data_IF_526643830201
#
_entry.id   IF_526643830201
#
_cell.length_a   1.000
_cell.length_b   1.000
_cell.length_c   1.000
_cell.angle_alpha   90.00
_cell.angle_beta   90.00
_cell.angle_gamma   90.00
#
_symmetry.space_group_name_H-M   'P 1'
#
loop_
_entity.id
_entity.type
_entity.pdbx_description
1 polymer ?
#
# COMPACT_ATOMS: atom_id res chain seq x y z
N UNK A 1 -36.92 65.29 11.92
CA UNK A 1 -36.34 65.97 10.88
C UNK A 1 -35.62 64.32 10.51
N UNK A 2 -36.11 64.01 9.57
CA UNK A 2 -34.73 63.51 8.47
C UNK A 2 -34.39 62.09 9.06
N UNK A 3 -34.97 61.10 9.07
CA UNK A 3 -34.64 59.48 8.90
C UNK A 3 -33.63 59.45 6.98
N UNK A 4 -32.42 59.15 7.49
CA UNK A 4 -31.38 58.75 6.17
C UNK A 4 -31.54 57.09 5.88
N UNK A 5 -32.39 56.66 4.41
CA UNK A 5 -32.25 55.27 4.44
C UNK A 5 -31.00 54.77 3.95
N UNK A 6 -30.14 54.26 4.97
CA UNK A 6 -28.68 53.73 4.34
C UNK A 6 -29.16 51.95 3.46
N UNK A 7 -29.11 52.13 2.21
CA UNK A 7 -29.00 52.01 1.25
C UNK A 7 -28.33 49.89 1.48
N UNK A 8 -29.23 48.52 1.12
CA UNK A 8 -28.68 47.73 1.32
C UNK A 8 -27.98 47.42 0.42
N UNK A 9 -26.78 47.18 0.86
CA UNK A 9 -25.09 46.89 0.32
C UNK A 9 -25.59 45.53 -0.71
N UNK A 10 -25.47 45.97 -1.58
CA UNK A 10 -25.29 44.29 -2.63
C UNK A 10 -24.72 43.52 -2.38
N UNK A 11 -25.26 42.12 -2.25
CA UNK A 11 -24.22 41.02 -2.34
C UNK A 11 -24.36 40.63 -3.42
N UNK A 12 -23.04 40.88 -3.98
CA UNK A 12 -22.55 40.44 -4.96
C UNK A 12 -22.62 38.97 -4.91
N UNK A 13 -23.32 38.22 -5.20
CA UNK A 13 -23.33 36.52 -5.98
C UNK A 13 -21.93 36.27 -6.49
N UNK A 14 -21.39 35.81 -5.18
CA UNK A 14 -19.92 35.48 -6.22
C UNK A 14 -20.09 33.97 -6.46
N UNK A 15 -20.68 33.79 -8.02
CA UNK A 15 -20.64 32.64 -9.11
C UNK A 15 -19.87 32.34 -9.04
N UNK A 16 -19.35 30.74 -8.17
CA UNK A 16 -18.29 30.21 -8.71
C UNK A 16 -17.53 30.07 -10.27
N UNK A 17 -16.36 31.06 -11.37
CA UNK A 17 -16.56 31.11 -12.31
C UNK A 17 -16.24 29.42 -13.09
N UNK A 18 -16.20 28.57 -12.22
CA UNK A 18 -16.38 27.12 -12.99
C UNK A 18 -17.40 26.39 -12.50
N UNK A 19 -17.83 25.42 -12.82
CA UNK A 19 -19.22 24.55 -12.48
C UNK A 19 -18.56 23.62 -10.96
N UNK A 20 -18.92 24.12 -10.44
CA UNK A 20 -18.51 22.53 -9.43
C UNK A 20 -19.43 21.58 -9.57
N UNK A 21 -18.27 20.33 -9.95
CA UNK A 21 -18.76 18.95 -10.45
C UNK A 21 -19.84 18.73 -9.12
N UNK A 22 -21.32 18.41 -9.84
CA UNK A 22 -22.04 17.93 -8.84
C UNK A 22 -21.81 16.58 -8.20
N UNK A 23 -21.31 16.37 -6.80
CA UNK A 23 -21.13 15.22 -6.31
C UNK A 23 -21.71 14.09 -6.94
N UNK A 24 -21.59 13.12 -7.57
CA UNK A 24 -22.32 11.88 -8.35
C UNK A 24 -22.39 10.95 -7.08
N UNK A 25 -21.62 10.50 -6.31
CA UNK A 25 -21.90 9.39 -5.50
C UNK A 25 -21.75 10.14 -3.69
N UNK A 26 -22.53 9.46 -3.40
CA UNK A 26 -22.35 9.14 -1.88
C UNK A 26 -21.26 8.81 -0.99
N UNK A 27 -20.86 9.58 0.21
CA UNK A 27 -19.92 8.97 0.74
C UNK A 27 -20.48 7.14 1.42
N UNK A 28 -18.84 6.60 1.39
CA UNK A 28 -18.93 5.37 2.07
C UNK A 28 -19.84 5.02 3.24
N UNK A 29 -20.98 4.59 3.35
CA UNK A 29 -21.18 4.17 4.83
C UNK A 29 -20.14 3.09 5.39
N UNK A 30 -19.39 3.74 6.73
CA UNK A 30 -18.32 3.15 7.17
C UNK A 30 -18.72 2.25 8.67
N UNK A 31 -20.22 2.36 8.89
CA UNK A 31 -21.04 1.49 9.79
C UNK A 31 -20.39 0.17 9.14
N UNK A 32 -20.97 -0.14 8.27
CA UNK A 32 -21.00 -1.16 7.89
C UNK A 32 -19.31 -1.92 8.11
N UNK A 33 -19.05 -2.79 8.80
CA UNK A 33 -17.41 -3.89 8.72
C UNK A 33 -17.12 -3.65 7.37
N UNK A 34 -16.22 -3.50 6.76
CA UNK A 34 -16.02 -4.09 5.47
C UNK A 34 -15.35 -5.49 5.81
N UNK A 35 -15.11 -6.45 4.48
CA UNK A 35 -15.14 -7.15 4.29
C UNK A 35 -13.47 -7.31 4.39
N UNK A 36 -12.67 -7.79 5.67
CA UNK A 36 -11.29 -7.98 5.83
C UNK A 36 -10.82 -9.34 4.75
N UNK A 37 -9.34 -8.88 4.57
CA UNK A 37 -8.98 -10.55 3.75
C UNK A 37 -8.60 -10.71 5.07
N UNK A 38 -9.17 -12.27 5.25
CA UNK A 38 -9.45 -12.71 6.15
C UNK A 38 -10.88 -13.39 7.25
N UNK A 39 -11.99 -12.37 6.61
CA UNK A 39 -13.21 -12.55 7.28
C UNK A 39 -14.17 -14.02 7.00
N UNK A 40 -13.23 -14.89 6.39
CA UNK A 40 -14.03 -16.16 6.26
C UNK A 40 -14.15 -16.77 8.01
N UNK A 41 -14.99 -18.16 7.97
CA UNK A 41 -15.41 -18.61 9.04
C UNK A 41 -14.02 -18.66 9.79
N UNK A 42 -14.05 -18.27 11.15
CA UNK A 42 -13.10 -18.51 11.44
C UNK A 42 -12.55 -20.40 11.63
N UNK A 43 -11.37 -20.48 11.16
CA UNK A 43 -10.73 -21.94 11.51
C UNK A 43 -10.54 -22.21 12.66
N UNK A 44 -11.13 -22.29 13.48
CA UNK A 44 -11.26 -22.62 15.30
C UNK A 44 -10.35 -23.35 15.33
N UNK A 45 -9.67 -24.28 14.55
CA UNK A 45 -8.94 -25.58 14.92
C UNK A 45 -7.36 -25.14 14.85
N UNK A 46 -7.18 -24.00 13.85
CA UNK A 46 -5.93 -23.00 14.39
C UNK A 46 -5.75 -22.47 15.48
N UNK A 47 -4.45 -21.93 15.95
CA UNK A 47 -3.95 -20.80 16.80
C UNK A 47 -4.56 -19.70 16.90
N UNK A 48 -4.90 -18.81 17.32
CA UNK A 48 -5.36 -17.57 17.77
C UNK A 48 -4.73 -16.77 17.13
N UNK A 49 -4.78 -15.63 15.98
CA UNK A 49 -3.66 -14.85 15.37
C UNK A 49 -3.12 -13.96 16.39
N UNK A 50 -2.09 -13.56 16.61
CA UNK A 50 -1.50 -12.91 17.28
C UNK A 50 -1.35 -11.43 17.36
N UNK A 51 -1.62 -10.29 18.36
CA UNK A 51 -1.93 -9.05 18.28
C UNK A 51 -0.17 -8.72 17.66
N UNK A 52 -0.34 -7.39 16.70
CA UNK A 52 1.15 -6.71 16.50
C UNK A 52 1.96 -6.87 17.35
N UNK A 53 2.02 -6.49 18.59
CA UNK A 53 3.17 -6.47 19.22
C UNK A 53 3.86 -7.77 19.96
N UNK A 54 2.60 -9.16 19.93
CA UNK A 54 3.05 -10.32 20.54
C UNK A 54 3.55 -10.57 19.27
N UNK A 55 3.54 -10.58 17.47
CA UNK A 55 4.33 -10.65 16.35
C UNK A 55 5.53 -10.25 16.64
N UNK A 56 5.49 -8.89 16.70
CA UNK A 56 6.79 -8.78 16.65
C UNK A 56 7.97 -9.20 17.12
N UNK A 57 7.06 -10.00 18.87
CA UNK A 57 8.11 -10.53 19.84
C UNK A 57 8.25 -12.24 19.42
N UNK A 58 7.65 -12.58 18.28
CA UNK A 58 7.70 -14.16 17.85
C UNK A 58 8.68 -14.33 17.05
N UNK A 59 9.17 -15.38 17.64
CA UNK A 59 10.66 -16.36 16.79
C UNK A 59 9.99 -17.42 15.58
N UNK A 60 8.84 -17.68 16.22
CA UNK A 60 8.26 -18.98 14.99
C UNK A 60 7.36 -18.28 13.70
N UNK A 61 7.50 -16.97 13.22
CA UNK A 61 6.89 -16.36 12.14
C UNK A 61 7.09 -16.83 10.77
N UNK A 62 7.78 -17.97 10.85
CA UNK A 62 8.28 -18.81 9.81
C UNK A 62 7.60 -20.28 9.88
N UNK A 63 7.44 -20.63 9.04
CA UNK A 63 7.00 -22.17 9.46
C UNK A 63 8.22 -23.03 9.49
N UNK A 64 9.72 -23.03 9.53
CA UNK A 64 10.69 -22.93 9.29
C UNK A 64 11.56 -24.21 8.00
N UNK A 65 10.26 -24.06 7.15
CA UNK A 65 10.30 -24.91 6.17
C UNK A 65 10.89 -24.20 5.06
N UNK A 66 12.07 -24.07 4.73
CA UNK A 66 12.57 -23.08 3.57
C UNK A 66 11.96 -23.77 1.87
N UNK A 67 11.95 -22.88 1.35
CA UNK A 67 11.07 -22.78 -0.23
C UNK A 67 12.01 -23.89 -0.56
N UNK A 68 11.40 -25.14 -1.63
CA UNK A 68 12.63 -25.74 -2.33
C UNK A 68 13.32 -24.72 -3.44
N UNK A 69 12.84 -24.14 -3.93
CA UNK A 69 13.68 -23.01 -4.56
C UNK A 69 15.27 -22.37 -4.07
N UNK A 70 14.43 -21.80 -2.24
CA UNK A 70 15.75 -21.14 -1.68
C UNK A 70 16.36 -22.71 -1.61
N UNK A 71 16.60 -23.77 -1.50
CA UNK A 71 17.69 -25.08 -0.73
C UNK A 71 18.11 -24.82 -2.04
N UNK A 72 17.35 -24.77 -3.77
CA UNK A 72 18.04 -25.02 -4.54
C UNK A 72 18.97 -23.83 -4.76
N UNK A 73 18.86 -22.79 -5.00
CA UNK A 73 19.63 -21.57 -5.00
C UNK A 73 20.54 -21.29 -4.04
N UNK A 74 20.52 -22.36 -2.54
CA UNK A 74 21.64 -22.36 -1.60
C UNK A 74 22.86 -23.34 -2.42
N UNK A 75 22.42 -24.59 -2.94
CA UNK A 75 23.42 -25.72 -3.78
C UNK A 75 23.82 -25.07 -4.79
N UNK A 76 23.57 -24.20 -5.10
CA UNK A 76 23.86 -23.71 -6.75
C UNK A 76 25.08 -22.32 -6.44
N UNK A 77 25.03 -21.74 -5.53
CA UNK A 77 25.88 -20.75 -4.91
C UNK A 77 26.99 -22.04 -3.83
N UNK A 78 26.60 -22.62 -3.17
CA UNK A 78 27.42 -23.95 -2.56
C UNK A 78 28.36 -24.32 -3.56
N UNK A 79 27.65 -24.44 -4.58
CA UNK A 79 28.50 -24.97 -5.89
C UNK A 79 29.59 -24.27 -6.84
N UNK A 80 29.61 -22.80 -6.51
CA UNK A 80 29.76 -22.03 -7.25
C UNK A 80 29.48 -21.65 -8.65
N UNK A 81 27.99 -22.03 -8.76
CA UNK A 81 27.52 -21.54 -10.08
C UNK A 81 27.15 -20.24 -10.05
N UNK A 82 27.86 -19.50 -10.57
CA UNK A 82 27.67 -18.01 -10.80
C UNK A 82 26.61 -17.84 -12.16
N UNK A 83 25.59 -16.76 -11.66
CA UNK A 83 24.64 -16.74 -12.87
C UNK A 83 25.56 -16.33 -14.77
N UNK A 84 24.55 -16.88 -15.40
CA UNK A 84 25.50 -16.82 -16.56
C UNK A 84 24.60 -16.00 -17.40
N UNK A 85 23.85 -15.36 -16.83
CA UNK A 85 22.85 -14.37 -17.16
C UNK A 85 23.64 -13.37 -17.99
N UNK A 86 22.95 -12.36 -18.47
CA UNK A 86 23.28 -10.96 -19.14
C UNK A 86 24.04 -9.45 -18.66
N UNK A 87 23.47 -10.13 -17.08
CA UNK A 87 23.96 -9.22 -16.01
C UNK A 87 25.10 -8.80 -15.64
N UNK A 88 26.09 -9.91 -15.41
CA UNK A 88 27.37 -9.68 -15.33
C UNK A 88 28.14 -9.25 -16.81
N UNK A 89 28.07 -9.59 -17.35
CA UNK A 89 28.37 -9.04 -18.95
C UNK A 89 28.02 -7.61 -18.98
N UNK A 90 26.73 -7.22 -18.85
CA UNK A 90 26.32 -5.79 -19.08
C UNK A 90 26.75 -4.92 -18.14
N UNK A 91 27.38 -5.08 -16.78
CA UNK A 91 27.76 -4.54 -15.40
C UNK A 91 29.33 -4.00 -15.90
N UNK A 92 30.22 -5.30 -16.64
CA UNK A 92 31.52 -4.91 -16.78
C UNK A 92 31.48 -4.18 -18.00
N UNK A 93 30.29 -3.83 -19.28
CA UNK A 93 30.45 -3.18 -20.48
C UNK A 93 30.10 -1.84 -19.94
N UNK A 94 29.47 -1.77 -19.34
CA UNK A 94 28.77 -0.52 -18.30
C UNK A 94 30.30 0.53 -18.05
N UNK A 95 31.02 -0.50 -16.65
CA UNK A 95 31.84 0.17 -16.03
C UNK A 95 33.58 0.39 -16.87
N UNK A 96 33.36 -0.64 -18.27
CA UNK A 96 34.17 -0.04 -18.92
C UNK A 96 34.30 1.30 -20.15
N UNK A 97 32.49 1.64 -20.28
CA UNK A 97 32.58 3.16 -20.78
C UNK A 97 32.59 4.22 -19.54
N UNK A 98 32.43 4.09 -18.61
CA UNK A 98 32.45 4.64 -17.63
C UNK A 98 34.07 5.50 -17.68
N UNK A 99 34.91 4.78 -17.70
CA UNK A 99 36.58 5.47 -17.79
C UNK A 99 36.89 5.39 -18.75
#
# INVERSE_FOLDING_TARGET
>A
MKTTPTAPRKEEEIIPSAPVPARTERRVNTTQPQPHPGSGPQDLSGPEPLLPHERDEAVNMTDGEPDAKMEQAYRDVKRGLQDTDRGPPADKAYQKQKR
#
